data_IF_940511917365
#
_entry.id   IF_940511917365
#
_cell.length_a   1.000
_cell.length_b   1.000
_cell.length_c   1.000
_cell.angle_alpha   90.00
_cell.angle_beta   90.00
_cell.angle_gamma   90.00
#
_symmetry.space_group_name_H-M   'P 1'
#
loop_
_entity.id
_entity.type
_entity.pdbx_description
1 polymer ?
#
# COMPACT_ATOMS: atom_id res chain seq x y z
N UNK A 1 -11.62 11.73 4.11
CA UNK A 1 -12.13 10.63 3.31
C UNK A 1 -12.83 10.78 2.28
N UNK A 2 -13.33 12.12 2.19
CA UNK A 2 -14.64 12.33 0.96
C UNK A 2 -13.50 13.16 -0.11
N UNK A 3 -12.10 13.97 0.24
CA UNK A 3 -10.95 13.79 -0.44
C UNK A 3 -10.61 12.69 -1.24
N UNK A 4 -10.55 12.10 -0.68
CA UNK A 4 -9.79 10.77 -0.89
C UNK A 4 -10.23 10.10 -2.42
N UNK A 5 -9.27 10.05 -3.46
CA UNK A 5 -9.70 9.74 -5.16
C UNK A 5 -8.75 8.34 -5.38
N UNK A 6 -7.55 8.17 -4.94
CA UNK A 6 -7.03 7.08 -5.23
C UNK A 6 -5.61 7.08 -4.41
N UNK A 7 -5.38 5.91 -4.16
CA UNK A 7 -4.05 5.28 -3.76
C UNK A 7 -2.86 5.73 -3.94
N UNK A 8 -1.85 6.31 -3.17
CA UNK A 8 -0.56 6.65 -3.43
C UNK A 8 0.28 6.34 -2.40
N UNK A 9 1.43 4.96 -2.86
CA UNK A 9 1.98 4.77 -1.75
C UNK A 9 3.45 5.43 -1.48
N UNK A 10 3.72 5.58 -0.25
CA UNK A 10 4.90 6.41 0.08
C UNK A 10 6.28 5.95 -0.58
N UNK A 11 7.20 6.19 -1.02
CA UNK A 11 8.71 5.66 -1.35
C UNK A 11 9.52 5.59 -0.16
N UNK A 12 8.87 5.73 0.94
CA UNK A 12 9.88 5.56 2.14
C UNK A 12 10.44 4.01 2.69
N UNK A 13 11.26 3.78 2.71
CA UNK A 13 11.77 2.33 2.96
C UNK A 13 12.10 2.21 4.40
N UNK A 14 11.59 1.31 4.90
CA UNK A 14 12.15 1.14 6.85
C UNK A 14 12.28 -0.54 6.98
N UNK A 15 12.81 -0.81 7.86
CA UNK A 15 13.11 -2.74 8.43
C UNK A 15 12.45 -2.78 9.53
N UNK A 16 11.58 -4.06 9.13
CA UNK A 16 10.70 -4.64 10.22
C UNK A 16 11.54 -5.88 10.57
N UNK A 17 11.78 -6.30 11.70
CA UNK A 17 12.25 -7.76 12.12
C UNK A 17 11.64 -8.26 13.21
N UNK A 18 11.19 -9.39 13.00
CA UNK A 18 10.55 -10.48 14.19
C UNK A 18 11.62 -11.50 14.09
N UNK A 19 10.55 -12.31 15.29
CA UNK A 19 10.83 -13.15 15.85
C UNK A 19 10.68 -14.55 15.27
N UNK A 20 9.03 -13.95 14.41
CA UNK A 20 8.62 -15.67 14.03
C UNK A 20 7.98 -15.04 12.69
N UNK A 21 8.10 -16.08 11.27
CA UNK A 21 7.72 -15.71 9.86
C UNK A 21 6.29 -15.88 9.73
N UNK A 22 5.58 -14.61 9.92
CA UNK A 22 4.63 -14.51 9.64
C UNK A 22 3.76 -13.56 9.01
N UNK A 23 2.51 -13.68 8.51
CA UNK A 23 1.91 -11.96 8.08
C UNK A 23 1.99 -11.02 9.07
N UNK A 24 2.34 -10.30 8.70
CA UNK A 24 2.57 -9.15 10.25
C UNK A 24 1.81 -7.80 10.12
N UNK A 25 0.84 -7.04 11.11
CA UNK A 25 0.62 -5.71 11.13
C UNK A 25 1.36 -4.64 11.53
N UNK A 26 1.50 -3.66 11.03
CA UNK A 26 2.62 -2.74 11.62
C UNK A 26 1.29 -1.43 11.48
N UNK A 27 0.85 -0.95 12.91
CA UNK A 27 0.04 -0.03 12.73
C UNK A 27 0.76 1.85 12.49
N UNK A 28 0.26 2.53 11.89
CA UNK A 28 0.44 3.77 12.05
C UNK A 28 -0.32 4.42 12.69
N UNK A 29 -1.91 4.77 12.32
CA UNK A 29 -2.89 5.31 13.02
C UNK A 29 -4.06 4.33 12.87
N UNK A 30 -5.12 5.00 14.19
CA UNK A 30 -6.24 4.35 13.71
C UNK A 30 -7.33 5.07 14.18
N UNK A 31 -8.73 5.42 13.90
CA UNK A 31 -9.77 6.10 14.31
C UNK A 31 -11.14 5.46 15.13
N UNK A 32 -11.48 6.29 16.44
CA UNK A 32 -12.28 6.14 16.90
C UNK A 32 -13.48 6.84 16.63
N UNK A 33 -13.22 8.00 16.88
CA UNK A 33 -14.66 8.73 16.04
C UNK A 33 -14.48 9.03 14.84
N UNK A 34 -15.93 8.44 14.48
CA UNK A 34 -16.17 8.58 12.60
C UNK A 34 -17.73 10.05 12.32
N UNK A 35 -16.98 11.17 12.26
CA UNK A 35 -17.37 12.25 11.76
C UNK A 35 -17.54 12.74 10.27
N UNK A 36 -18.64 13.41 10.04
CA UNK A 36 -18.33 14.18 8.61
C UNK A 36 -16.98 13.43 7.58
N UNK A 37 -17.84 12.11 7.40
CA UNK A 37 -16.64 11.04 6.34
C UNK A 37 -15.51 10.81 6.75
N UNK A 38 -15.04 11.14 7.64
CA UNK A 38 -13.66 10.85 8.29
C UNK A 38 -13.49 10.80 10.33
N UNK A 39 -12.50 9.74 9.94
CA UNK A 39 -11.76 8.75 11.30
C UNK A 39 -11.19 10.60 11.75
N UNK A 40 -11.68 10.03 13.31
CA UNK A 40 -10.68 10.96 14.36
C UNK A 40 -10.46 10.08 15.51
N UNK A 41 -9.43 10.45 16.30
CA UNK A 41 -9.21 10.25 17.25
C UNK A 41 -8.31 10.73 18.44
N UNK A 42 -8.60 11.04 19.85
CA UNK A 42 -8.59 12.18 20.59
C UNK A 42 -6.43 11.88 20.89
N UNK A 43 -6.31 12.40 20.11
CA UNK A 43 -4.67 13.25 20.51
C UNK A 43 -3.76 11.66 20.57
N UNK A 44 -3.11 11.62 19.14
CA UNK A 44 -1.94 10.33 19.72
C UNK A 44 -0.94 11.13 19.57
N UNK A 45 -0.04 10.98 21.25
CA UNK A 45 1.22 10.75 20.83
C UNK A 45 2.04 9.84 20.21
N UNK A 46 3.37 10.45 19.55
CA UNK A 46 4.10 9.60 18.80
C UNK A 46 3.88 8.67 18.63
N UNK A 47 3.47 7.49 17.50
CA UNK A 47 3.04 6.30 17.31
C UNK A 47 4.57 5.55 17.23
N UNK A 48 5.23 4.95 18.12
CA UNK A 48 5.96 3.84 17.92
C UNK A 48 5.21 3.04 17.44
N UNK A 49 5.65 2.45 16.37
CA UNK A 49 4.80 1.23 15.92
C UNK A 49 4.54 -0.10 16.78
N UNK A 50 3.30 -0.02 17.11
CA UNK A 50 3.63 -1.02 18.62
C UNK A 50 2.31 -2.26 17.96
N UNK A 51 2.90 -3.30 18.26
CA UNK A 51 2.05 -4.50 18.06
C UNK A 51 0.43 -4.48 18.77
N UNK A 52 0.61 -3.76 19.51
CA UNK A 52 -1.00 -3.69 20.92
C UNK A 52 -1.08 -2.22 21.07
N UNK A 53 -2.50 -1.82 20.69
CA UNK A 53 -3.29 -1.11 21.20
C UNK A 53 -2.98 -1.30 23.32
N UNK A 54 -2.61 -0.19 24.04
CA UNK A 54 -3.91 0.16 24.90
C UNK A 54 -5.25 1.02 25.22
N UNK A 55 -6.36 0.81 25.41
CA UNK A 55 -7.00 1.92 25.43
C UNK A 55 -7.88 1.31 26.67
N UNK A 56 -7.34 3.20 27.45
CA UNK A 56 -8.28 3.13 28.94
C UNK A 56 -9.43 2.58 28.57
N UNK A 57 -10.05 2.12 29.89
CA UNK A 57 -11.59 0.92 30.02
C UNK A 57 -12.72 2.31 29.46
N UNK A 58 -12.24 3.16 30.47
CA UNK A 58 -12.91 4.51 30.49
C UNK A 58 -13.88 4.81 29.00
N UNK A 59 -13.19 4.26 27.38
CA UNK A 59 -13.53 4.56 26.21
C UNK A 59 -14.64 3.76 25.38
N UNK A 60 -15.11 2.61 26.15
CA UNK A 60 -15.95 1.59 25.83
C UNK A 60 -17.05 1.99 24.69
N UNK A 61 -17.97 3.17 25.33
CA UNK A 61 -18.99 3.40 24.53
C UNK A 61 -18.56 4.25 23.23
N UNK A 62 -17.21 4.91 23.32
CA UNK A 62 -16.63 5.64 21.76
C UNK A 62 -16.77 4.72 20.95
N UNK A 63 -16.49 3.57 20.97
CA UNK A 63 -16.29 2.44 19.89
C UNK A 63 -17.41 1.62 19.10
N UNK A 64 -18.71 1.67 19.72
CA UNK A 64 -19.72 1.58 19.52
C UNK A 64 -20.58 3.01 19.01
N UNK A 65 -20.29 4.09 18.74
CA UNK A 65 -20.67 5.23 18.14
C UNK A 65 -20.66 5.52 16.84
N UNK A 66 -21.26 5.68 16.17
CA UNK A 66 -21.42 6.25 14.50
C UNK A 66 -22.62 7.54 14.52
N UNK A 67 -21.89 7.56 12.99
CA UNK A 67 -23.34 8.67 13.04
C UNK A 67 -24.69 8.34 12.70
N UNK A 68 -25.77 9.37 13.09
CA UNK A 68 -27.31 9.17 12.84
C UNK A 68 -28.09 8.96 11.64
N UNK A 69 -26.97 10.21 10.67
CA UNK A 69 -27.26 10.21 9.49
C UNK A 69 -27.06 9.17 8.22
N UNK A 70 -26.49 7.83 8.72
CA UNK A 70 -26.58 6.78 8.15
C UNK A 70 -27.08 6.06 8.12
N UNK A 71 -28.23 6.39 7.92
CA UNK A 71 -29.33 5.65 8.03
C UNK A 71 -29.76 4.46 7.25
N UNK A 72 -29.42 4.68 6.16
CA UNK A 72 -29.22 3.67 4.92
C UNK A 72 -28.91 2.18 5.54
N UNK A 73 -27.21 2.65 6.03
CA UNK A 73 -26.69 1.11 6.98
C UNK A 73 -27.13 1.25 7.76
N UNK A 74 -27.88 1.74 8.89
CA UNK A 74 -28.35 1.34 10.28
C UNK A 74 -29.48 0.44 9.41
N UNK A 75 -30.41 1.01 8.56
CA UNK A 75 -31.63 0.05 7.88
C UNK A 75 -31.23 -1.28 7.52
N UNK A 76 -29.67 -1.80 6.81
CA UNK A 76 -29.61 -2.56 6.49
C UNK A 76 -28.90 -3.60 7.57
N UNK A 77 -28.58 -3.10 8.43
CA UNK A 77 -28.26 -4.17 9.70
C UNK A 77 -29.76 -4.01 10.60
N UNK A 78 -30.71 -3.55 10.95
CA UNK A 78 -32.23 -4.02 11.33
C UNK A 78 -32.45 -5.08 10.71
N UNK A 79 -32.57 -6.11 9.66
CA UNK A 79 -32.71 -6.42 8.99
C UNK A 79 -31.66 -7.98 9.51
N UNK A 80 -30.61 -7.68 9.61
CA UNK A 80 -29.08 -9.18 10.40
C UNK A 80 -29.30 -9.65 11.03
N UNK A 81 -29.27 -10.97 10.96
CA UNK A 81 -29.08 -11.79 12.27
C UNK A 81 -27.56 -11.23 12.94
N UNK A 82 -28.11 -10.69 14.81
CA UNK A 82 -26.82 -10.27 15.16
C UNK A 82 -26.88 -11.48 16.70
N UNK A 83 -27.02 -12.65 16.22
CA UNK A 83 -27.28 -13.55 16.99
C UNK A 83 -25.85 -14.13 17.80
N UNK A 84 -24.76 -14.07 16.43
CA UNK A 84 -23.42 -14.32 16.76
C UNK A 84 -22.43 -12.96 16.10
N UNK A 85 -21.34 -13.44 16.66
CA UNK A 85 -20.03 -12.67 15.79
C UNK A 85 -19.94 -13.48 14.31
N UNK A 86 -19.61 -14.55 14.32
CA UNK A 86 -19.71 -15.08 13.04
C UNK A 86 -21.18 -15.03 12.03
N UNK A 87 -22.54 -14.58 12.43
CA UNK A 87 -23.10 -14.47 11.87
C UNK A 87 -23.22 -13.20 11.51
N UNK A 88 -22.52 -11.95 11.96
CA UNK A 88 -22.54 -10.56 11.94
C UNK A 88 -21.64 -10.44 10.65
N UNK A 89 -20.23 -11.11 11.11
CA UNK A 89 -19.09 -11.65 9.94
C UNK A 89 -19.43 -11.38 8.18
N UNK A 90 -20.12 -12.75 8.27
CA UNK A 90 -20.33 -13.38 7.31
C UNK A 90 -21.70 -12.59 6.25
N UNK A 91 -22.56 -11.60 7.45
CA UNK A 91 -23.45 -10.58 6.06
C UNK A 91 -22.52 -9.30 6.27
N UNK A 92 -21.27 -8.86 6.75
CA UNK A 92 -20.55 -7.86 6.44
C UNK A 92 -19.81 -8.15 5.31
N UNK A 93 -19.17 -9.49 5.19
CA UNK A 93 -18.51 -10.08 4.03
C UNK A 93 -19.55 -10.34 2.87
N UNK A 94 -21.07 -10.96 2.71
CA UNK A 94 -21.66 -10.81 2.01
C UNK A 94 -22.09 -9.34 1.27
N UNK A 95 -22.33 -8.29 2.02
CA UNK A 95 -22.81 -6.77 1.80
C UNK A 95 -21.34 -6.09 0.76
N UNK A 96 -20.28 -6.89 1.30
CA UNK A 96 -19.11 -6.01 0.54
C UNK A 96 -18.74 -7.47 -0.37
N UNK A 97 -18.96 -8.01 -0.67
CA UNK A 97 -18.69 -9.07 -1.90
C UNK A 97 -18.82 -8.77 -3.46
N UNK A 98 -19.59 -7.66 -3.60
CA UNK A 98 -20.32 -7.65 -5.14
C UNK A 98 -19.56 -6.33 -5.32
N UNK A 99 -18.72 -5.87 -4.30
CA UNK A 99 -17.92 -4.36 -4.37
C UNK A 99 -16.73 -4.38 -5.19
N UNK A 100 -15.96 -3.73 -6.17
CA UNK A 100 -14.89 -3.88 -7.16
C UNK A 100 -13.84 -3.59 -6.29
N UNK A 101 -12.68 -4.01 -6.06
CA UNK A 101 -11.14 -3.14 -5.54
C UNK A 101 -11.00 -2.69 -6.49
N UNK A 102 -10.91 -1.00 -6.67
CA UNK A 102 -10.57 -0.15 -7.60
C UNK A 102 -9.36 0.69 -6.46
N UNK A 103 -8.05 0.99 -6.71
CA UNK A 103 -7.24 2.10 -5.84
C UNK A 103 -7.46 3.64 -6.72
N UNK A 104 -8.43 3.64 -8.11
CA UNK A 104 -8.92 5.13 -7.80
C UNK A 104 -10.75 5.16 -8.27
N UNK A 105 -10.89 5.01 -7.24
CA UNK A 105 -12.73 4.95 -7.21
C UNK A 105 -13.51 6.47 -7.29
N UNK A 106 -12.59 7.32 -7.42
CA UNK A 106 -12.75 8.65 -7.52
C UNK A 106 -13.70 9.00 -6.37
N UNK A 107 -14.02 10.30 -6.36
CA UNK A 107 -13.75 11.46 -4.93
C UNK A 107 -15.58 11.07 -4.60
N UNK A 108 -15.66 10.70 -3.22
CA UNK A 108 -17.18 10.84 -2.84
C UNK A 108 -17.69 12.75 -3.13
N UNK A 109 -18.69 12.35 -4.13
CA UNK A 109 -19.62 13.64 -3.57
C UNK A 109 -20.20 14.34 -2.53
N UNK A 110 -19.82 15.70 -2.43
CA UNK A 110 -20.53 16.32 -1.46
C UNK A 110 -21.88 16.20 -0.71
N UNK A 111 -22.39 15.79 -1.54
CA UNK A 111 -23.69 15.34 -0.63
C UNK A 111 -24.08 14.27 -0.08
N UNK A 112 -22.85 13.29 -0.42
CA UNK A 112 -23.17 11.62 0.30
C UNK A 112 -21.68 11.81 1.35
N UNK A 113 -22.54 10.78 2.60
CA UNK A 113 -21.35 9.83 2.96
C UNK A 113 -20.63 8.90 2.34
N UNK A 114 -19.08 8.98 3.05
CA UNK A 114 -17.85 8.22 2.12
C UNK A 114 -18.41 7.17 2.34
N UNK A 115 -18.81 6.14 3.66
CA UNK A 115 -19.12 4.88 3.71
C UNK A 115 -20.88 4.65 2.69
N UNK A 116 -21.83 5.20 3.04
CA UNK A 116 -22.87 5.27 2.58
C UNK A 116 -22.77 5.36 0.90
N UNK A 117 -21.87 5.70 0.25
CA UNK A 117 -21.58 6.29 -1.21
C UNK A 117 -20.93 4.97 -1.67
N UNK A 118 -19.92 4.51 -1.32
CA UNK A 118 -19.31 3.28 -1.47
C UNK A 118 -20.06 2.28 -1.27
N UNK A 119 -20.79 2.13 -0.33
CA UNK A 119 -21.51 0.53 -0.33
C UNK A 119 -22.72 0.57 -1.27
N UNK A 120 -23.70 1.65 -1.84
CA UNK A 120 -24.79 1.62 -1.81
C UNK A 120 -24.92 2.40 -3.52
N UNK A 121 -24.09 3.33 -3.91
CA UNK A 121 -24.09 4.07 -4.99
C UNK A 121 -22.81 3.57 -6.27
N UNK A 122 -21.60 3.89 -5.70
CA UNK A 122 -20.31 3.65 -6.38
C UNK A 122 -19.96 2.42 -6.95
N UNK A 123 -19.99 1.27 -5.56
CA UNK A 123 -19.41 -0.16 -5.65
C UNK A 123 -18.46 -0.40 -6.33
N UNK A 124 -17.31 0.56 -5.82
CA UNK A 124 -15.58 0.32 -6.24
C UNK A 124 -14.93 1.21 -5.26
N UNK A 125 -13.76 0.81 -4.34
CA UNK A 125 -12.62 1.38 -3.61
C UNK A 125 -11.69 0.48 -3.25
N UNK A 126 -10.90 1.09 -2.59
CA UNK A 126 -9.94 0.35 -1.95
C UNK A 126 -9.91 0.12 -0.23
N UNK A 127 -8.57 -0.58 0.23
CA UNK A 127 -8.98 -0.83 1.76
C UNK A 127 -9.37 0.12 2.52
N UNK A 128 -9.28 1.22 2.64
CA UNK A 128 -9.60 2.54 3.27
C UNK A 128 -11.99 2.39 2.83
N UNK A 129 -12.02 2.08 1.81
CA UNK A 129 -13.51 1.96 1.85
C UNK A 129 -13.95 0.74 2.46
N UNK A 130 -13.37 -0.25 2.23
CA UNK A 130 -13.75 -1.42 2.49
C UNK A 130 -13.50 -1.15 4.59
N UNK A 131 -12.91 -1.25 5.21
CA UNK A 131 -11.83 -0.20 6.39
C UNK A 131 -13.55 -0.09 6.99
N UNK A 132 -13.55 1.61 6.90
CA UNK A 132 -14.29 2.29 7.01
C UNK A 132 -15.70 1.74 7.03
N UNK A 133 -16.10 1.43 6.18
CA UNK A 133 -18.05 0.55 6.11
C UNK A 133 -17.38 -0.46 7.15
N UNK A 134 -16.78 -1.47 7.08
CA UNK A 134 -17.00 -2.53 8.18
C UNK A 134 -16.71 -2.41 9.94
N UNK A 135 -15.53 -1.51 10.04
CA UNK A 135 -15.81 -0.87 11.19
C UNK A 135 -17.33 -0.25 11.32
N UNK A 136 -18.07 0.11 10.85
CA UNK A 136 -19.30 1.34 11.06
C UNK A 136 -20.28 0.22 11.33
N UNK A 137 -20.53 -0.69 10.24
CA UNK A 137 -21.13 -1.67 10.10
C UNK A 137 -20.72 -2.98 11.44
N UNK A 138 -20.10 -3.33 11.85
CA UNK A 138 -19.76 -3.88 13.73
C UNK A 138 -20.22 -3.31 14.61
N UNK A 139 -20.39 -2.04 14.21
CA UNK A 139 -20.90 -0.90 15.70
C UNK A 139 -22.31 -0.73 15.19
N UNK A 140 -22.65 -0.73 14.03
CA UNK A 140 -24.59 -1.06 13.94
C UNK A 140 -24.87 -1.92 14.76
N UNK A 141 -23.71 -3.31 14.47
CA UNK A 141 -24.79 -4.57 15.33
C UNK A 141 -23.87 -4.92 16.87
N UNK A 142 -23.48 -3.66 17.19
CA UNK A 142 -23.20 -3.84 18.62
C UNK A 142 -21.98 -4.19 19.05
N UNK A 143 -20.98 -4.29 18.19
CA UNK A 143 -19.71 -4.80 18.31
C UNK A 143 -18.74 -3.46 18.23
N UNK A 144 -17.73 -3.13 19.34
CA UNK A 144 -16.80 -2.32 19.60
C UNK A 144 -15.73 -2.42 18.46
N UNK A 145 -15.65 -1.44 17.84
CA UNK A 145 -14.58 -1.84 16.69
C UNK A 145 -13.75 0.21 15.99
N UNK A 146 -12.88 -0.41 16.16
CA UNK A 146 -11.97 0.58 15.71
C UNK A 146 -11.52 0.46 13.95
N UNK A 147 -11.58 1.87 13.07
CA UNK A 147 -10.55 1.68 11.59
C UNK A 147 -9.13 1.97 12.09
N UNK A 148 -8.15 0.84 11.47
CA UNK A 148 -6.69 1.29 11.26
C UNK A 148 -6.17 1.27 9.54
N UNK A 149 -5.18 2.14 9.74
CA UNK A 149 -4.19 2.47 9.16
C UNK A 149 -2.85 1.90 9.39
N UNK A 150 -1.93 1.32 8.39
CA UNK A 150 -0.84 1.17 9.07
C UNK A 150 0.35 0.27 7.39
N UNK A 151 0.89 -0.81 7.50
CA UNK A 151 1.58 -1.43 6.91
C UNK A 151 1.25 -2.95 6.84
N UNK A 152 1.24 -3.74 5.91
CA UNK A 152 0.99 -5.14 6.30
C UNK A 152 2.20 -5.90 5.19
N UNK A 153 2.61 -6.60 6.05
CA UNK A 153 4.08 -7.62 5.71
C UNK A 153 3.81 -8.81 5.40
N UNK A 154 3.79 -9.29 4.11
CA UNK A 154 3.39 -10.89 3.90
C UNK A 154 4.87 -11.72 4.84
N UNK A 155 4.30 -12.48 5.11
CA UNK A 155 5.13 -14.11 5.73
C UNK A 155 6.31 -14.37 4.34
N UNK A 156 6.37 -14.14 3.43
CA UNK A 156 7.28 -14.26 1.82
C UNK A 156 8.29 -12.91 1.69
N UNK A 157 7.86 -12.45 2.39
CA UNK A 157 8.46 -10.83 2.58
C UNK A 157 9.75 -11.28 3.62
N UNK A 158 9.51 -11.66 4.65
CA UNK A 158 10.72 -11.93 5.67
C UNK A 158 11.58 -13.14 5.05
N UNK A 159 12.69 -12.59 5.10
CA UNK A 159 14.27 -13.60 5.20
C UNK A 159 14.80 -13.74 6.76
N UNK A 160 15.35 -15.08 6.58
CA UNK A 160 15.93 -15.51 7.92
C UNK A 160 16.68 -14.75 8.20
N UNK A 161 17.66 -14.45 8.81
CA UNK A 161 18.99 -14.13 9.77
C UNK A 161 19.83 -15.12 10.38
N UNK A 162 21.01 -14.63 10.30
CA UNK A 162 22.12 -15.51 11.02
C UNK A 162 21.47 -15.97 12.60
N UNK A 163 21.18 -14.99 13.39
CA UNK A 163 20.53 -14.44 14.59
C UNK A 163 19.27 -15.41 14.95
N UNK A 164 18.64 -15.77 13.92
CA UNK A 164 17.39 -16.64 14.23
C UNK A 164 16.02 -15.89 14.22
N UNK A 165 16.54 -14.39 13.77
CA UNK A 165 15.38 -13.51 13.55
C UNK A 165 14.73 -13.15 12.36
N UNK A 166 14.13 -12.99 11.54
CA UNK A 166 13.24 -12.85 10.39
C UNK A 166 13.39 -11.22 9.89
N UNK A 167 13.79 -10.66 8.62
CA UNK A 167 13.72 -9.39 8.23
C UNK A 167 13.21 -9.44 6.82
N UNK A 168 12.18 -8.13 7.33
CA UNK A 168 11.87 -7.11 5.83
C UNK A 168 11.94 -6.36 5.49
N UNK A 169 12.11 -5.72 4.65
CA UNK A 169 12.34 -4.27 3.78
C UNK A 169 10.67 -3.98 3.42
N UNK A 170 10.55 -3.03 4.32
CA UNK A 170 8.99 -2.25 4.48
C UNK A 170 9.07 -1.35 3.18
N UNK A 171 8.24 -0.42 3.09
CA UNK A 171 7.38 0.71 2.33
C UNK A 171 6.15 0.71 1.85
N UNK A 172 5.72 2.27 1.07
CA UNK A 172 4.39 2.65 0.93
C UNK A 172 3.65 1.48 0.54
N UNK A 173 4.44 0.67 -0.75
CA UNK A 173 3.45 -0.20 -1.36
C UNK A 173 2.80 -1.47 -0.51
N UNK A 174 2.73 -1.91 0.67
CA UNK A 174 2.66 -2.52 1.98
C UNK A 174 1.30 -1.67 2.38
N UNK A 175 1.19 -0.58 2.37
CA UNK A 175 0.44 -0.06 3.10
C UNK A 175 -1.33 0.05 2.90
N UNK A 176 -1.89 -0.35 4.05
CA UNK A 176 -3.41 -0.88 4.14
C UNK A 176 -3.68 -0.34 5.35
N UNK A 177 -5.26 -0.62 4.64
CA UNK A 177 -6.52 0.02 5.93
C UNK A 177 -7.11 -1.70 6.51
N UNK A 178 -7.29 -1.56 8.01
CA UNK A 178 -8.54 -2.86 8.02
C UNK A 178 -8.58 -2.44 9.13
N UNK A 179 -10.34 -2.81 10.13
CA UNK A 179 -10.93 -2.62 11.27
C UNK A 179 -10.51 -4.02 12.16
N UNK A 180 -10.51 -3.78 13.30
CA UNK A 180 -10.21 -3.85 14.47
C UNK A 180 -11.48 -4.26 15.42
N UNK A 181 -12.32 -5.33 15.64
CA UNK A 181 -13.12 -5.68 16.61
C UNK A 181 -12.33 -6.33 17.97
N UNK A 182 -13.27 -5.76 19.35
CA UNK A 182 -13.07 -6.33 20.56
C UNK A 182 -13.71 -7.30 20.59
N UNK A 183 -13.26 -8.34 20.80
CA UNK A 183 -13.51 -9.24 21.68
C UNK A 183 -13.62 -9.72 23.06
N UNK A 184 -15.20 -9.27 23.87
CA UNK A 184 -14.96 -9.85 25.05
C UNK A 184 -14.56 -10.82 25.90
N UNK A 185 -14.67 -11.98 25.30
CA UNK A 185 -14.31 -13.10 25.53
C UNK A 185 -12.85 -13.60 26.38
N UNK A 186 -12.26 -12.61 25.33
CA UNK A 186 -10.28 -12.61 25.50
C UNK A 186 -9.69 -11.97 25.66
N UNK A 187 -10.67 -10.33 25.76
CA UNK A 187 -10.37 -9.49 26.07
C UNK A 187 -9.21 -8.34 24.73
N UNK A 188 -9.12 -9.05 23.90
CA UNK A 188 -8.15 -8.81 22.95
C UNK A 188 -9.10 -8.02 21.80
N UNK A 189 -8.05 -7.19 20.89
CA UNK A 189 -8.72 -6.73 19.51
C UNK A 189 -7.99 -7.12 18.24
N UNK A 190 -8.95 -7.86 17.83
CA UNK A 190 -9.33 -9.00 16.57
C UNK A 190 -9.03 -8.33 15.44
N UNK A 191 -7.83 -8.37 14.57
CA UNK A 191 -7.87 -7.84 13.29
C UNK A 191 -8.93 -8.35 12.53
N UNK A 192 -9.83 -7.45 11.72
CA UNK A 192 -11.06 -8.04 10.65
C UNK A 192 -10.55 -7.44 9.34
N UNK A 193 -10.28 -8.49 8.46
CA UNK A 193 -9.78 -8.06 6.58
C UNK A 193 -11.23 -8.12 6.19
N UNK A 194 -11.86 -7.23 5.40
CA UNK A 194 -13.03 -7.32 4.57
C UNK A 194 -12.42 -6.89 3.62
N UNK A 195 -11.74 -7.01 3.15
CA UNK A 195 -10.69 -6.44 1.69
C UNK A 195 -10.95 -7.68 0.78
N UNK A 196 -10.81 -7.68 -0.12
CA UNK A 196 -10.53 -8.66 -1.28
C UNK A 196 -9.39 -9.43 -1.25
N UNK A 197 -9.09 -10.87 -1.06
CA UNK A 197 -7.80 -11.06 -1.30
C UNK A 197 -6.75 -11.25 -2.65
N UNK A 198 -7.79 -11.33 -3.57
CA UNK A 198 -7.34 -11.31 -4.92
C UNK A 198 -6.96 -9.38 -5.28
N UNK A 199 -7.50 -8.76 -4.39
CA UNK A 199 -6.79 -7.40 -4.70
C UNK A 199 -5.13 -7.09 -4.23
N UNK A 200 -5.22 -8.06 -3.21
CA UNK A 200 -3.71 -7.57 -2.50
C UNK A 200 -2.28 -7.93 -3.17
N UNK A 201 -3.13 -9.41 -4.14
CA UNK A 201 -1.93 -10.00 -4.91
C UNK A 201 -2.09 -9.05 -6.34
N UNK A 202 -2.89 -8.89 -6.45
CA UNK A 202 -2.83 -7.52 -7.76
C UNK A 202 -2.05 -6.49 -7.28
N UNK A 203 -1.57 -5.73 -6.31
CA UNK A 203 -1.20 -4.49 -5.77
C UNK A 203 0.42 -4.92 -5.43
N UNK A 204 0.75 -6.25 -5.07
CA UNK A 204 2.10 -6.65 -5.14
C UNK A 204 2.46 -6.86 -6.01
N UNK A 205 1.89 -7.68 -7.40
CA UNK A 205 2.40 -8.02 -8.63
C UNK A 205 2.39 -6.72 -9.22
N UNK A 206 1.53 -5.77 -9.57
CA UNK A 206 1.26 -4.93 -10.07
C UNK A 206 2.75 -3.71 -10.47
N UNK A 207 3.01 -3.60 -8.77
CA UNK A 207 3.86 -2.93 -8.21
C UNK A 207 5.21 -3.60 -8.41
N UNK A 208 5.30 -5.11 -8.21
CA UNK A 208 6.98 -5.70 -8.61
C UNK A 208 6.93 -5.51 -10.52
N UNK A 209 6.02 -5.88 -11.11
CA UNK A 209 6.26 -5.66 -12.36
C UNK A 209 6.29 -4.21 -13.10
N UNK A 210 5.77 -3.08 -12.61
CA UNK A 210 6.48 -1.53 -12.70
C UNK A 210 7.54 -1.08 -12.55
N UNK A 211 8.29 -1.59 -11.20
CA UNK A 211 9.13 -1.85 -10.49
C UNK A 211 10.72 -2.50 -11.74
N UNK A 212 9.97 -3.39 -12.10
CA UNK A 212 10.83 -4.19 -12.98
C UNK A 212 10.87 -3.57 -14.24
N UNK A 213 9.51 -2.91 -14.82
CA UNK A 213 9.96 -1.97 -15.91
C UNK A 213 10.08 -0.85 -16.04
N UNK A 214 10.52 -0.12 -14.70
CA UNK A 214 10.89 1.08 -14.49
C UNK A 214 12.64 0.82 -14.49
N UNK A 215 12.88 -0.49 -14.05
CA UNK A 215 14.58 -0.89 -13.53
C UNK A 215 15.43 -1.44 -14.94
N UNK A 216 14.42 -2.38 -15.68
CA UNK A 216 14.58 -2.10 -17.39
C UNK A 216 14.78 -0.91 -18.00
N UNK A 217 14.07 0.05 -17.85
CA UNK A 217 14.12 1.77 -18.35
C UNK A 217 15.30 1.76 -18.15
N UNK A 218 15.85 2.47 -16.88
CA UNK A 218 16.94 2.75 -16.90
C UNK A 218 17.98 2.10 -16.87
N UNK A 219 18.00 0.48 -16.55
CA UNK A 219 19.35 -0.64 -17.06
C UNK A 219 19.77 0.03 -19.12
N UNK A 220 18.35 -0.23 -19.58
CA UNK A 220 18.25 0.44 -21.04
C UNK A 220 18.85 1.63 -21.55
N UNK A 221 18.64 2.72 -20.81
CA UNK A 221 19.07 3.89 -21.08
C UNK A 221 20.91 4.13 -20.32
N UNK A 222 21.33 3.29 -19.27
CA UNK A 222 22.42 3.54 -19.34
C UNK A 222 23.13 2.40 -20.19
N UNK A 223 22.76 1.37 -20.38
CA UNK A 223 23.33 0.82 -21.69
C UNK A 223 23.62 1.42 -22.90
N UNK A 224 22.53 1.79 -23.10
CA UNK A 224 22.54 2.73 -24.52
C UNK A 224 23.58 4.61 -24.31
N UNK A 225 23.36 4.87 -23.35
CA UNK A 225 24.90 5.81 -22.89
C UNK A 225 26.22 5.31 -23.25
N UNK A 226 26.36 3.90 -22.61
CA UNK A 226 27.50 3.36 -22.55
C UNK A 226 27.96 2.80 -24.08
N UNK A 227 27.25 2.34 -24.59
CA UNK A 227 27.51 1.97 -26.41
C UNK A 227 27.52 3.21 -26.66
N UNK A 228 26.76 4.16 -26.45
CA UNK A 228 26.82 5.48 -27.62
C UNK A 228 28.48 6.05 -26.80
N UNK A 229 28.58 6.12 -25.66
CA UNK A 229 30.44 6.09 -25.05
C UNK A 229 31.65 5.79 -25.74
N UNK A 230 31.24 4.24 -26.08
CA UNK A 230 32.12 3.60 -26.86
C UNK A 230 32.41 3.96 -28.22
N UNK A 231 31.08 4.19 -29.06
CA UNK A 231 31.08 4.75 -30.09
C UNK A 231 32.00 5.82 -30.54
N UNK A 232 31.61 7.10 -29.99
CA UNK A 232 32.31 7.78 -29.83
C UNK A 232 33.58 7.68 -29.61
N UNK A 233 34.27 7.06 -29.28
CA UNK A 233 35.39 6.66 -28.57
C UNK A 233 36.43 5.86 -29.62
N UNK A 234 35.61 5.25 -29.87
CA UNK A 234 35.84 4.13 -30.95
C UNK A 234 36.49 4.89 -32.49
N UNK A 235 35.12 5.89 -32.46
CA UNK A 235 35.34 7.07 -33.75
C UNK A 235 36.65 8.11 -33.92
N UNK A 236 37.12 8.65 -32.31
CA UNK A 236 38.27 9.61 -32.19
C UNK A 236 39.52 9.04 -32.34
N UNK A 237 39.39 7.54 -31.68
CA UNK A 237 40.84 6.25 -31.79
C UNK A 237 40.98 6.29 -33.15
N UNK A 238 39.78 5.82 -34.08
CA UNK A 238 39.82 5.35 -35.52
C UNK A 238 40.08 6.94 -36.52
N UNK A 239 39.45 7.72 -36.32
CA UNK A 239 40.15 9.31 -36.26
C UNK A 239 41.82 9.19 -36.80
N UNK A 240 42.11 9.27 -35.00
CA UNK A 240 43.28 9.22 -34.83
C UNK A 240 44.01 8.51 -35.46
N UNK A 241 44.21 7.34 -35.36
CA UNK A 241 44.69 6.44 -36.77
C UNK A 241 44.92 6.28 -37.89
N UNK A 242 43.56 6.54 -38.48
CA UNK A 242 44.02 7.32 -39.97
C UNK A 242 44.62 8.42 -40.22
N UNK A 243 44.78 9.51 -39.12
CA UNK A 243 45.46 10.77 -39.07
C UNK A 243 46.84 10.21 -39.12
N UNK A 244 47.29 9.40 -38.33
CA UNK A 244 48.99 8.93 -38.25
C UNK A 244 49.29 8.15 -39.72
N UNK A 245 48.30 6.82 -39.90
CA UNK A 245 48.83 6.56 -41.41
C UNK A 245 49.10 7.39 -42.45
N UNK A 246 47.86 8.31 -42.47
CA UNK A 246 48.21 9.35 -43.91
C UNK A 246 49.55 10.26 -43.69
N UNK A 247 49.60 10.39 -42.66
CA UNK A 247 51.38 11.30 -42.21
C UNK A 247 52.22 10.39 -42.41
N UNK A 248 52.00 9.44 -41.96
CA UNK A 248 53.76 8.62 -41.83
C UNK A 248 53.87 8.25 -43.84
N UNK A 249 52.70 8.39 -44.49
CA UNK A 249 52.48 7.73 -45.97
C UNK A 249 53.55 9.18 -46.68
N UNK A 250 53.03 10.48 -46.14
CA UNK A 250 53.39 12.01 -46.81
C UNK A 250 55.32 11.79 -46.21
N UNK A 251 55.60 11.54 -45.39
CA UNK A 251 56.90 11.32 -45.07
C UNK A 251 57.89 10.34 -45.82
N UNK A 252 57.27 9.47 -46.07
CA UNK A 252 57.85 8.41 -46.99
C UNK A 252 57.86 9.18 -48.70
N UNK A 253 56.97 9.79 -49.11
CA UNK A 253 57.34 10.27 -50.94
C UNK A 253 58.29 11.69 -50.51
N UNK A 254 58.27 12.06 -49.64
CA UNK A 254 59.54 13.24 -49.74
C UNK A 254 60.99 12.80 -49.43
N UNK A 255 61.59 11.45 -49.23
CA UNK A 255 62.34 10.95 -48.66
C UNK A 255 63.09 10.47 -49.86
N UNK A 256 62.70 10.44 -51.10
CA UNK A 256 63.40 9.53 -52.36
C UNK A 256 63.78 10.02 -53.22
N UNK A 257 64.00 11.38 -53.25
CA UNK A 257 64.51 11.93 -54.54
C UNK A 257 65.68 12.79 -54.12
N UNK A 258 66.90 12.31 -53.48
CA UNK A 258 68.57 12.78 -53.34
C UNK A 258 69.31 11.84 -53.19
N UNK A 259 69.45 11.16 -54.93
CA UNK A 259 71.21 10.28 -54.78
C UNK A 259 71.45 10.06 -55.82
N UNK A 260 71.45 10.48 -57.13
CA UNK A 260 72.49 10.33 -58.36
C UNK A 260 73.43 11.19 -58.61
#
# INVERSE_FOLDING_TARGET
LKAISSFKPSSEVSTCVVLEKKKTYLYDRWGTTYEDSAWTNEKLEEVVYSSKYYFEEEKEELFLQYPSELTRMQKMCEGWDKSSFSAVKNQIDEALSNIVYDTNPGKTPAKWDFAEYFLFENKKGFCVHFATTAALLYRMCGYQSIYVEGLVVPASAFKEKENGTYEAQVDGTMGHAWCEVYDEKTGEWITMEHTPASSRNEMQGADAAKQKKENSFKSNQVFRLIVCVVFVAGAAFGGVFIQAVVRGKRHRKVGGQAGS
#
